data_IF_549312281615
#
_entry.id   IF_549312281615
#
_cell.length_a   1.000
_cell.length_b   1.000
_cell.length_c   1.000
_cell.angle_alpha   90.00
_cell.angle_beta   90.00
_cell.angle_gamma   90.00
#
_symmetry.space_group_name_H-M   'P 1'
#
loop_
_entity.id
_entity.type
_entity.pdbx_description
1 polymer ?
#
# COMPACT_ATOMS: atom_id res chain seq x y z
N UNK A 1 -18.58 10.19 -24.35
CA UNK A 1 -17.88 10.47 -22.59
C UNK A 1 -18.84 11.45 -22.17
N UNK A 2 -19.72 11.34 -21.19
CA UNK A 2 -20.55 12.37 -20.88
C UNK A 2 -19.74 13.48 -19.92
N UNK A 3 -20.49 14.53 -20.47
CA UNK A 3 -20.02 16.03 -19.68
C UNK A 3 -19.62 15.75 -18.45
N UNK A 4 -20.51 15.16 -17.83
CA UNK A 4 -20.21 14.89 -16.02
C UNK A 4 -18.86 14.26 -15.82
N UNK A 5 -19.28 13.68 -16.33
CA UNK A 5 -17.86 11.93 -16.73
C UNK A 5 -16.32 13.04 -16.65
N UNK A 6 -16.17 13.53 -17.98
CA UNK A 6 -15.06 14.84 -18.01
C UNK A 6 -14.97 15.64 -17.26
N UNK A 7 -15.53 16.06 -16.96
CA UNK A 7 -16.17 17.66 -15.39
C UNK A 7 -15.14 17.09 -14.49
N UNK A 8 -15.51 16.06 -14.07
CA UNK A 8 -15.53 15.09 -12.62
C UNK A 8 -14.14 14.56 -12.91
N UNK A 9 -13.40 14.15 -14.23
CA UNK A 9 -12.11 13.41 -14.49
C UNK A 9 -11.05 14.74 -14.46
N UNK A 10 -11.72 15.72 -14.94
CA UNK A 10 -10.60 16.75 -15.06
C UNK A 10 -10.33 17.41 -13.88
N UNK A 11 -11.30 17.70 -12.91
CA UNK A 11 -10.96 17.99 -11.80
C UNK A 11 -10.72 16.89 -10.17
N UNK A 12 -10.40 15.79 -10.27
CA UNK A 12 -10.61 15.01 -9.43
C UNK A 12 -9.27 13.80 -10.21
N UNK A 13 -9.06 14.10 -10.61
CA UNK A 13 -7.43 13.06 -11.47
C UNK A 13 -6.58 14.06 -11.18
N UNK A 14 -5.52 13.80 -10.52
CA UNK A 14 -3.68 13.82 -10.03
C UNK A 14 -2.94 13.60 -10.16
N UNK A 15 -1.86 13.94 -10.38
CA UNK A 15 -0.29 13.19 -11.07
C UNK A 15 0.20 13.04 -9.83
N UNK A 16 1.15 11.84 -9.44
CA UNK A 16 1.81 11.38 -8.19
C UNK A 16 2.82 12.49 -8.38
N UNK A 17 3.13 12.91 -8.91
CA UNK A 17 4.71 13.59 -9.32
C UNK A 17 4.40 15.20 -9.00
N UNK A 18 3.42 15.72 -8.77
CA UNK A 18 2.76 16.67 -8.24
C UNK A 18 2.70 16.90 -7.00
N UNK A 19 2.44 15.42 -6.34
CA UNK A 19 2.59 15.44 -4.59
C UNK A 19 4.03 15.42 -4.26
N UNK A 20 4.50 16.68 -3.47
CA UNK A 20 5.60 16.13 -2.53
C UNK A 20 5.71 14.93 -1.33
N UNK A 21 6.66 14.47 -1.10
CA UNK A 21 6.62 13.99 0.10
C UNK A 21 5.94 14.73 1.74
N UNK A 22 6.76 16.05 1.40
CA UNK A 22 6.59 17.42 2.49
C UNK A 22 5.03 17.65 2.45
N UNK A 23 4.30 17.70 1.51
CA UNK A 23 3.09 18.32 1.30
C UNK A 23 2.12 17.18 1.75
N UNK A 24 2.57 15.55 1.60
CA UNK A 24 1.65 13.81 1.96
C UNK A 24 2.15 14.20 3.42
N UNK A 25 2.95 14.72 3.83
CA UNK A 25 3.14 14.08 5.76
C UNK A 25 2.48 15.84 6.58
N UNK A 26 2.55 16.78 5.59
CA UNK A 26 1.67 17.72 5.98
C UNK A 26 0.59 17.62 6.16
N UNK A 27 -0.42 17.15 5.16
CA UNK A 27 -1.51 16.67 4.97
C UNK A 27 -2.45 15.81 5.85
N UNK A 28 -0.83 14.72 6.05
CA UNK A 28 -1.54 13.18 6.76
C UNK A 28 -1.41 13.95 8.13
N UNK A 29 -0.96 15.13 8.97
CA UNK A 29 -1.02 15.26 10.55
C UNK A 29 -1.07 13.94 11.67
N UNK A 30 -2.00 14.27 12.09
CA UNK A 30 -2.36 13.05 13.19
C UNK A 30 -2.76 11.96 12.22
N UNK A 31 -3.44 11.47 11.29
CA UNK A 31 -3.79 10.68 10.58
C UNK A 31 -2.97 9.15 10.42
N UNK A 32 -3.90 8.33 10.63
CA UNK A 32 -3.03 6.74 10.44
C UNK A 32 -3.32 6.43 9.37
N UNK A 33 -2.28 5.96 8.17
CA UNK A 33 -2.45 5.09 7.23
C UNK A 33 -1.67 4.08 7.79
N UNK A 34 -3.08 2.87 6.55
CA UNK A 34 -2.33 1.69 6.65
C UNK A 34 -2.39 1.33 5.36
N UNK A 35 -1.42 0.28 4.65
CA UNK A 35 -1.86 -0.07 3.47
C UNK A 35 -1.85 -1.98 3.68
N UNK A 36 -2.69 -1.89 2.78
CA UNK A 36 -3.41 -3.49 2.83
C UNK A 36 -3.28 -4.14 1.38
N UNK A 37 -2.62 -5.16 1.19
CA UNK A 37 -2.14 -5.85 -0.13
C UNK A 37 -3.08 -7.56 0.20
N UNK A 38 -4.06 -7.65 -0.11
CA UNK A 38 -4.56 -8.69 -0.43
C UNK A 38 -4.14 -9.73 -1.45
N UNK A 39 -3.14 -10.65 -0.90
CA UNK A 39 -2.81 -11.96 -1.66
C UNK A 39 -3.56 -13.05 -1.96
N UNK A 40 -2.70 -13.88 -3.02
CA UNK A 40 -3.05 -15.27 -3.43
C UNK A 40 -2.08 -16.00 -4.24
N UNK A 41 -1.64 -16.67 -3.60
CA UNK A 41 0.16 -17.59 -4.52
C UNK A 41 1.26 -16.25 -5.17
N UNK A 42 1.61 -15.35 -4.36
CA UNK A 42 2.30 -14.03 -4.60
C UNK A 42 3.71 -14.40 -3.97
N UNK A 43 4.16 -15.74 -3.77
CA UNK A 43 5.50 -15.76 -2.87
C UNK A 43 6.63 -15.64 -3.39
N UNK A 44 6.58 -15.50 -5.19
CA UNK A 44 7.67 -14.68 -5.62
C UNK A 44 7.70 -12.94 -5.81
N UNK A 45 6.74 -12.48 -5.33
CA UNK A 45 6.36 -11.00 -6.01
C UNK A 45 6.43 -9.88 -4.32
N UNK A 46 5.25 -10.64 -3.53
CA UNK A 46 5.20 -10.21 -2.81
C UNK A 46 6.24 -9.60 -1.80
N UNK A 47 7.49 -10.35 -1.37
CA UNK A 47 8.40 -10.08 -0.67
C UNK A 47 9.07 -8.45 -0.55
N UNK A 48 9.51 -8.50 -2.23
CA UNK A 48 10.20 -7.12 -2.61
C UNK A 48 8.79 -6.54 -2.25
N UNK A 49 8.23 -6.16 -2.93
CA UNK A 49 6.46 -4.88 -2.47
C UNK A 49 6.58 -4.60 -1.18
N UNK A 50 6.41 -5.65 0.21
CA UNK A 50 6.88 -5.22 1.38
C UNK A 50 7.79 -4.64 1.92
N UNK A 51 8.98 -4.97 1.57
CA UNK A 51 10.76 -4.37 1.64
C UNK A 51 10.22 -3.16 1.10
N UNK A 52 10.09 -2.93 0.06
CA UNK A 52 10.11 -1.53 -0.52
C UNK A 52 9.39 -0.36 0.10
N UNK A 53 8.08 -0.92 0.29
CA UNK A 53 7.00 -0.19 1.32
C UNK A 53 7.36 -0.39 2.54
N UNK A 54 7.43 -0.83 3.79
CA UNK A 54 8.68 -0.47 4.62
C UNK A 54 9.69 0.27 4.68
N UNK A 55 10.47 -0.09 4.40
CA UNK A 55 11.85 0.58 4.07
C UNK A 55 11.52 2.33 3.78
N UNK A 56 10.73 2.47 2.68
CA UNK A 56 10.88 3.98 2.22
C UNK A 56 9.82 4.62 2.61
N UNK A 57 8.54 4.02 2.42
CA UNK A 57 7.17 4.99 3.29
C UNK A 57 6.85 4.31 4.58
N UNK A 58 7.61 3.50 5.76
CA UNK A 58 7.17 3.69 7.04
C UNK A 58 8.87 3.98 7.62
N UNK A 59 9.62 3.17 7.31
CA UNK A 59 10.85 3.34 7.79
C UNK A 59 11.48 4.87 7.93
N UNK A 60 11.77 4.85 6.33
CA UNK A 60 12.69 6.57 6.35
C UNK A 60 11.71 7.48 6.29
N UNK A 61 10.20 7.60 6.10
CA UNK A 61 9.68 8.87 5.90
C UNK A 61 8.47 8.84 6.68
N UNK A 62 7.98 7.77 7.60
CA UNK A 62 6.42 7.50 8.18
C UNK A 62 5.45 8.10 7.78
N UNK A 63 5.72 7.77 6.42
CA UNK A 63 3.86 8.08 6.07
C UNK A 63 3.07 6.81 6.13
N UNK A 64 3.54 5.78 6.13
CA UNK A 64 2.65 4.33 6.36
C UNK A 64 3.13 3.87 7.70
N UNK A 65 1.62 3.75 8.45
CA UNK A 65 2.24 3.68 10.23
C UNK A 65 1.85 1.86 10.23
N UNK A 66 1.07 1.14 9.23
CA UNK A 66 0.70 -0.13 9.14
C UNK A 66 0.91 -1.14 7.80
N UNK A 67 1.05 -2.04 7.81
CA UNK A 67 1.15 -2.78 6.48
C UNK A 67 0.91 -4.47 6.94
N UNK A 68 -0.38 -4.66 6.43
CA UNK A 68 -1.32 -5.98 6.58
C UNK A 68 -1.37 -6.89 5.17
N UNK A 69 -0.88 -8.07 5.05
CA UNK A 69 -1.60 -8.73 3.66
C UNK A 69 -2.52 -9.29 4.02
N UNK A 70 -3.36 -9.20 4.00
CA UNK A 70 -4.80 -10.51 3.69
C UNK A 70 -4.40 -11.45 2.63
N UNK A 71 -3.93 -12.42 3.31
CA UNK A 71 -3.86 -13.95 2.87
C UNK A 71 -5.37 -14.70 2.27
N UNK A 72 -5.52 -14.87 0.95
CA UNK A 72 -6.65 -15.46 0.67
C UNK A 72 -6.30 -17.22 -0.02
N UNK A 73 -6.39 -17.72 1.06
CA UNK A 73 -5.74 -19.05 1.33
C UNK A 73 -4.99 -19.70 0.23
N UNK A 74 -3.79 -19.24 0.15
CA UNK A 74 -1.98 -19.61 -0.30
C UNK A 74 -2.19 -20.54 -0.19
N UNK A 75 -1.51 -21.87 -0.83
CA UNK A 75 -0.97 -22.85 -1.51
C UNK A 75 0.88 -23.10 -1.05
N UNK A 76 1.20 -21.68 -1.73
CA UNK A 76 2.57 -21.36 -1.67
C UNK A 76 3.09 -20.62 -0.06
N UNK A 77 4.49 -20.45 -0.80
CA UNK A 77 4.74 -19.59 0.10
C UNK A 77 4.36 -17.94 0.66
N UNK A 78 3.67 -17.68 0.23
CA UNK A 78 3.08 -16.25 0.12
C UNK A 78 3.11 -15.59 1.59
N UNK A 79 2.33 -16.25 2.52
CA UNK A 79 2.25 -15.82 4.04
C UNK A 79 3.31 -16.26 5.18
N UNK A 80 4.55 -16.47 4.68
CA UNK A 80 5.76 -16.73 5.12
C UNK A 80 6.73 -15.71 4.56
N UNK A 81 6.66 -15.17 3.25
CA UNK A 81 7.23 -14.61 2.52
C UNK A 81 6.98 -13.51 3.21
N UNK A 82 5.44 -12.89 3.08
CA UNK A 82 4.97 -11.66 3.63
C UNK A 82 5.48 -11.07 5.32
N UNK A 83 5.31 -12.17 5.97
CA UNK A 83 5.79 -11.93 7.12
C UNK A 83 7.81 -11.68 7.55
N UNK A 84 8.21 -12.55 6.83
CA UNK A 84 9.37 -12.49 6.52
C UNK A 84 10.29 -11.01 6.43
N UNK A 85 8.99 -10.70 5.37
CA UNK A 85 9.69 -9.02 4.79
C UNK A 85 8.96 -8.05 6.22
N UNK A 86 8.44 -8.46 6.88
CA UNK A 86 7.90 -7.59 8.00
C UNK A 86 6.46 -7.01 7.90
N UNK A 87 5.79 -7.88 6.91
CA UNK A 87 4.33 -7.59 7.38
C UNK A 87 3.52 -8.44 8.23
N UNK A 88 2.66 -7.63 8.99
CA UNK A 88 1.35 -8.63 9.60
C UNK A 88 0.19 -9.15 8.59
N UNK A 89 0.50 -10.92 8.77
CA UNK A 89 -0.60 -11.07 7.48
C UNK A 89 -1.37 -12.26 8.85
N UNK A 90 -2.79 -11.57 8.02
CA UNK A 90 -3.90 -12.70 8.41
C UNK A 90 -4.32 -13.14 6.89
N UNK A 91 -5.28 -14.48 7.51
CA UNK A 91 -6.41 -15.09 6.37
C UNK A 91 -7.43 -14.45 6.19
N UNK A 92 -8.11 -14.52 4.96
CA UNK A 92 -9.11 -14.09 4.53
C UNK A 92 -10.19 -15.44 4.85
N UNK A 93 -10.56 -15.63 6.17
CA UNK A 93 -11.65 -16.60 7.05
C UNK A 93 -12.88 -16.69 6.27
#
# INVERSE_FOLDING_TARGET
MDLRARNWSDRRTFQSRDLTLADLLHAKASTRISVVIPAHDEARTIGPIITCIRDELMIQCGLVDELVVIDSDSTDETASVAEGAGAHVFSAA
#
